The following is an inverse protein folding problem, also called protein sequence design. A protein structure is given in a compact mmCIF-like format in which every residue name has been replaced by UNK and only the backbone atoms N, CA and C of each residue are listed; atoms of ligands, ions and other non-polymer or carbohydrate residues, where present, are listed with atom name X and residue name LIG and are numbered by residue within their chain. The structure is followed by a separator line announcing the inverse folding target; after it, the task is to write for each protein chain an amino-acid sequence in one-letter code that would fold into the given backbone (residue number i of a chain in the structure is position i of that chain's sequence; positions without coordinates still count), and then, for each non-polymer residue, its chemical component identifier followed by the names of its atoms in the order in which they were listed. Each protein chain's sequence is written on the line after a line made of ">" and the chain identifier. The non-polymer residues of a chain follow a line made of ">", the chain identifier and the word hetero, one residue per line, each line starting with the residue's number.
data_IF_703296576441
#
_entry.id   IF_703296576441
#
_cell.length_a   1.000
_cell.length_b   1.000
_cell.length_c   1.000
_cell.angle_alpha   90.00
_cell.angle_beta   90.00
_cell.angle_gamma   90.00
#
_symmetry.space_group_name_H-M   'P 1'
#
loop_
_entity.id
_entity.type
_entity.pdbx_description
1 polymer ?
#
# COMPACT_ATOMS: atom_id res chain seq x y z
N UNK A 1 92.26 -8.87 -14.43
CA UNK A 1 92.37 -8.50 -15.48
C UNK A 1 91.06 -8.77 -16.77
N UNK A 2 90.92 -7.87 -17.00
CA UNK A 2 89.91 -6.85 -18.57
C UNK A 2 88.84 -8.27 -18.75
N UNK A 3 87.43 -7.91 -19.11
CA UNK A 3 86.91 -7.00 -19.51
C UNK A 3 85.54 -6.56 -20.09
N UNK A 4 85.05 -6.03 -20.10
CA UNK A 4 83.46 -5.58 -20.67
C UNK A 4 83.39 -6.61 -21.87
N UNK A 5 81.76 -6.67 -22.75
CA UNK A 5 81.19 -6.79 -23.32
C UNK A 5 79.23 -7.24 -23.56
N UNK A 6 78.68 -6.72 -23.12
CA UNK A 6 77.26 -6.17 -23.79
C UNK A 6 76.50 -7.06 -24.44
N UNK A 7 75.34 -6.92 -24.21
CA UNK A 7 74.41 -7.35 -25.59
C UNK A 7 73.01 -7.86 -24.71
N UNK A 8 71.58 -7.00 -24.69
CA UNK A 8 70.42 -6.65 -24.78
C UNK A 8 69.75 -8.27 -25.25
N UNK A 9 68.58 -8.27 -23.97
CA UNK A 9 66.44 -8.36 -24.40
C UNK A 9 66.75 -10.04 -25.23
N UNK A 10 66.58 -10.75 -24.27
CA UNK A 10 65.33 -12.09 -25.02
C UNK A 10 64.11 -11.77 -24.32
N UNK A 11 62.83 -11.83 -24.94
CA UNK A 11 61.66 -11.76 -24.48
C UNK A 11 60.97 -12.62 -23.63
N UNK A 12 60.85 -12.15 -22.09
CA UNK A 12 60.22 -12.82 -21.56
C UNK A 12 57.95 -12.66 -21.51
N UNK A 13 57.62 -13.43 -22.28
CA UNK A 13 55.78 -13.02 -22.39
C UNK A 13 55.79 -13.53 -21.00
N UNK A 14 55.22 -13.02 -19.93
CA UNK A 14 54.18 -12.95 -19.00
C UNK A 14 52.98 -13.03 -19.71
N UNK A 15 52.23 -14.36 -20.15
CA UNK A 15 51.01 -14.55 -20.18
C UNK A 15 50.18 -13.92 -19.09
N UNK A 16 49.19 -12.95 -19.10
CA UNK A 16 48.51 -12.91 -18.03
C UNK A 16 46.88 -13.62 -18.65
N UNK A 17 47.14 -14.69 -17.77
CA UNK A 17 45.93 -15.34 -18.00
C UNK A 17 44.88 -14.21 -17.05
N UNK A 18 43.85 -14.20 -17.85
CA UNK A 18 42.48 -12.85 -17.42
C UNK A 18 41.96 -14.35 -16.41
N UNK A 19 41.51 -13.64 -15.53
CA UNK A 19 40.70 -14.81 -14.43
C UNK A 19 38.64 -15.36 -15.40
N UNK A 20 39.29 -16.91 -15.25
CA UNK A 20 37.58 -17.50 -15.47
C UNK A 20 36.74 -16.50 -15.07
N UNK A 21 35.33 -16.27 -16.12
CA UNK A 21 34.02 -15.78 -15.64
C UNK A 21 33.68 -16.84 -14.92
N UNK A 22 33.49 -16.17 -13.47
CA UNK A 22 32.41 -17.32 -11.96
C UNK A 22 31.29 -16.96 -12.52
N UNK A 23 31.06 -18.01 -13.28
CA UNK A 23 29.84 -18.51 -13.47
C UNK A 23 28.44 -18.08 -12.37
N UNK A 24 27.89 -17.41 -12.68
CA UNK A 24 26.43 -16.68 -11.37
C UNK A 24 26.09 -17.70 -11.60
N UNK A 25 26.07 -18.49 -10.53
CA UNK A 25 24.77 -19.79 -10.07
C UNK A 25 23.51 -19.06 -10.82
N UNK A 26 23.43 -20.45 -12.10
CA UNK A 26 21.90 -20.16 -12.71
C UNK A 26 20.83 -20.52 -11.06
N UNK A 27 20.14 -19.02 -11.10
CA UNK A 27 19.28 -19.34 -9.80
C UNK A 27 18.51 -20.40 -10.39
N UNK A 28 17.88 -21.48 -10.24
CA UNK A 28 16.53 -22.47 -10.34
C UNK A 28 15.55 -21.47 -9.97
N UNK A 29 14.98 -21.12 -10.95
CA UNK A 29 13.35 -21.11 -10.51
C UNK A 29 12.75 -22.20 -10.67
N UNK A 30 12.39 -22.48 -9.61
CA UNK A 30 11.86 -23.78 -9.63
C UNK A 30 10.07 -23.76 -9.96
N UNK A 31 9.59 -22.70 -10.66
CA UNK A 31 8.33 -22.28 -11.13
C UNK A 31 8.48 -21.55 -12.67
N UNK A 32 9.19 -22.11 -13.10
CA UNK A 32 9.03 -21.16 -14.35
C UNK A 32 7.55 -22.04 -15.51
N UNK A 33 6.71 -21.42 -16.24
CA UNK A 33 5.99 -22.08 -16.21
C UNK A 33 6.09 -22.68 -17.67
N UNK A 34 5.99 -24.22 -18.06
CA UNK A 34 6.21 -24.25 -19.13
C UNK A 34 5.74 -24.48 -20.56
N UNK A 35 6.47 -24.28 -21.24
CA UNK A 35 6.51 -24.01 -23.05
C UNK A 35 5.39 -24.76 -23.39
N UNK A 36 4.69 -25.55 -22.70
CA UNK A 36 3.89 -26.54 -23.39
C UNK A 36 2.65 -25.45 -22.82
N UNK A 37 2.39 -24.90 -22.33
CA UNK A 37 1.55 -23.56 -21.58
C UNK A 37 1.68 -22.44 -22.62
N UNK A 38 3.12 -22.02 -22.35
CA UNK A 38 3.36 -20.89 -22.97
C UNK A 38 3.05 -20.34 -24.55
N UNK A 39 3.71 -21.90 -25.27
CA UNK A 39 3.30 -21.23 -26.68
C UNK A 39 1.79 -22.50 -27.12
N UNK A 40 0.84 -22.51 -26.31
CA UNK A 40 -0.05 -23.27 -27.13
C UNK A 40 -1.08 -22.26 -27.96
N UNK A 41 -1.11 -23.16 -29.06
CA UNK A 41 -1.73 -22.22 -29.93
C UNK A 41 -3.36 -21.94 -29.34
N UNK A 42 -4.35 -23.00 -29.06
CA UNK A 42 -5.73 -22.58 -28.82
C UNK A 42 -5.61 -21.84 -27.59
N UNK A 43 -4.84 -22.18 -26.63
CA UNK A 43 -4.99 -21.16 -25.22
C UNK A 43 -4.59 -19.67 -25.71
N UNK A 44 -3.70 -19.70 -26.48
CA UNK A 44 -3.00 -18.55 -26.90
C UNK A 44 -3.97 -17.17 -27.77
N UNK A 45 -4.77 -18.54 -28.53
CA UNK A 45 -6.17 -17.91 -28.94
C UNK A 45 -7.02 -17.40 -28.18
N UNK A 46 -7.57 -18.26 -27.25
CA UNK A 46 -8.90 -17.92 -26.14
C UNK A 46 -7.94 -16.55 -25.72
N UNK A 47 -6.70 -16.52 -25.09
CA UNK A 47 -6.78 -15.18 -24.54
C UNK A 47 -6.41 -13.71 -25.21
N UNK A 48 -6.32 -14.06 -26.52
CA UNK A 48 -6.58 -13.21 -27.03
C UNK A 48 -8.19 -12.15 -27.73
N UNK A 49 -8.94 -12.83 -26.99
CA UNK A 49 -10.48 -12.25 -26.31
C UNK A 49 -10.11 -11.29 -25.64
N UNK A 50 -8.88 -11.04 -24.46
CA UNK A 50 -8.50 -10.24 -23.46
C UNK A 50 -8.52 -9.10 -23.97
N UNK A 51 -8.33 -7.41 -23.66
CA UNK A 51 -7.83 -6.90 -24.10
C UNK A 51 -6.59 -6.75 -24.15
N UNK A 52 -5.59 -6.64 -24.91
CA UNK A 52 -3.92 -6.77 -24.90
C UNK A 52 -3.42 -6.06 -23.96
N UNK A 53 -3.64 -4.81 -23.83
CA UNK A 53 -2.95 -3.88 -23.04
C UNK A 53 -3.37 -4.13 -20.86
N UNK A 54 -4.23 -5.28 -21.13
CA UNK A 54 -4.56 -5.57 -19.51
C UNK A 54 -3.88 -7.18 -19.74
N UNK A 55 -2.58 -7.14 -18.50
CA UNK A 55 -1.60 -8.33 -18.31
C UNK A 55 -2.70 -9.50 -17.10
N UNK A 56 -3.62 -10.29 -17.46
CA UNK A 56 -4.30 -11.22 -16.55
C UNK A 56 -3.21 -12.34 -16.18
N UNK A 57 -2.13 -12.25 -16.61
CA UNK A 57 -1.39 -13.86 -16.33
C UNK A 57 -1.76 -14.45 -16.48
N UNK A 58 -2.78 -14.92 -17.48
CA UNK A 58 -3.80 -16.33 -17.95
C UNK A 58 -2.68 -17.74 -17.54
N UNK A 59 -1.30 -17.35 -18.07
CA UNK A 59 -0.32 -18.74 -18.36
C UNK A 59 -0.29 -18.78 -16.86
N UNK A 60 -0.18 -18.09 -16.06
CA UNK A 60 0.48 -18.32 -14.76
C UNK A 60 -0.93 -18.97 -14.39
N UNK A 61 -1.76 -18.47 -14.69
CA UNK A 61 -3.20 -19.15 -13.59
C UNK A 61 -3.36 -20.65 -14.22
N UNK A 62 -2.85 -21.13 -15.23
CA UNK A 62 -3.61 -22.15 -15.65
C UNK A 62 -2.47 -23.12 -15.54
N UNK A 63 -1.21 -22.64 -15.06
CA UNK A 63 0.42 -23.57 -14.40
C UNK A 63 -0.01 -23.63 -13.13
N UNK A 64 -0.57 -22.77 -12.25
CA UNK A 64 -1.37 -22.77 -10.85
C UNK A 64 -2.26 -23.70 -10.75
N UNK A 65 -3.27 -23.64 -11.34
CA UNK A 65 -3.90 -24.91 -11.34
C UNK A 65 -3.54 -25.96 -11.68
N UNK A 66 -3.12 -26.51 -12.33
CA UNK A 66 -2.66 -27.63 -13.23
C UNK A 66 -1.51 -27.99 -12.10
N UNK A 67 -0.63 -27.13 -11.86
CA UNK A 67 0.76 -27.74 -10.71
C UNK A 67 0.15 -28.00 -9.35
N UNK A 68 -1.06 -27.56 -9.13
CA UNK A 68 -1.85 -27.60 -7.78
C UNK A 68 -2.90 -28.87 -7.77
N UNK A 69 -3.21 -29.16 -9.15
CA UNK A 69 -4.78 -30.35 -9.26
C UNK A 69 -5.61 -29.53 -8.56
N UNK A 70 -5.67 -28.05 -8.20
CA UNK A 70 -6.96 -27.80 -8.00
C UNK A 70 -7.97 -27.89 -9.11
N UNK A 71 -9.37 -27.98 -8.77
CA UNK A 71 -10.43 -28.50 -9.74
C UNK A 71 -11.48 -27.45 -9.41
N UNK A 72 -11.70 -26.64 -8.09
CA UNK A 72 -12.60 -25.84 -7.80
C UNK A 72 -11.90 -24.54 -7.56
N UNK A 73 -12.33 -23.20 -8.58
CA UNK A 73 -11.75 -22.40 -7.75
C UNK A 73 -12.81 -21.14 -8.02
N UNK A 74 -12.29 -19.85 -7.22
CA UNK A 74 -12.95 -18.78 -7.53
C UNK A 74 -12.44 -18.20 -7.72
N UNK A 75 -12.98 -17.09 -8.05
CA UNK A 75 -12.47 -15.30 -9.12
C UNK A 75 -13.18 -14.68 -8.32
N UNK A 76 -12.08 -13.80 -8.14
CA UNK A 76 -12.68 -11.99 -7.65
C UNK A 76 -11.77 -11.10 -8.32
N UNK A 77 -12.54 -10.33 -8.78
CA UNK A 77 -12.64 -8.89 -9.75
C UNK A 77 -12.99 -7.55 -9.12
N UNK A 78 -12.42 -6.43 -8.84
CA UNK A 78 -13.05 -5.36 -8.74
C UNK A 78 -13.66 -5.37 -9.91
N UNK A 79 -14.77 -4.48 -10.06
CA UNK A 79 -16.12 -3.62 -10.78
C UNK A 79 -15.13 -3.78 -12.45
N UNK A 80 -14.83 -2.72 -12.22
CA UNK A 80 -14.15 -2.87 -13.71
C UNK A 80 -13.58 -4.29 -14.35
N UNK A 81 -13.59 -5.04 -14.02
CA UNK A 81 -12.73 -5.90 -14.21
C UNK A 81 -14.03 -7.59 -14.62
N UNK A 82 -14.52 -6.95 -13.46
CA UNK A 82 -15.41 -8.11 -13.83
C UNK A 82 -16.40 -8.62 -14.67
N UNK A 83 -16.69 -7.63 -15.75
CA UNK A 83 -17.10 -8.15 -17.14
C UNK A 83 -16.27 -9.47 -17.83
N UNK A 84 -14.51 -9.56 -17.48
CA UNK A 84 -14.13 -10.47 -17.68
C UNK A 84 -14.15 -11.75 -17.41
N UNK A 85 -14.37 -12.06 -16.07
CA UNK A 85 -14.82 -13.08 -15.61
C UNK A 85 -15.33 -14.27 -16.30
N UNK A 86 -16.31 -14.41 -16.64
CA UNK A 86 -16.95 -15.16 -17.80
C UNK A 86 -15.78 -16.01 -18.85
N UNK A 87 -15.38 -14.99 -19.48
CA UNK A 87 -14.32 -15.22 -20.52
C UNK A 87 -13.03 -16.04 -20.07
N UNK A 88 -12.90 -15.91 -18.80
CA UNK A 88 -11.49 -16.12 -17.93
C UNK A 88 -12.37 -17.25 -17.07
N UNK A 89 -13.12 -17.86 -16.69
CA UNK A 89 -13.36 -19.05 -16.27
C UNK A 89 -13.79 -20.41 -17.92
N UNK A 90 -14.33 -19.53 -18.58
CA UNK A 90 -14.30 -20.40 -19.87
C UNK A 90 -12.38 -21.11 -20.29
N UNK A 91 -12.35 -20.50 -20.02
CA UNK A 91 -10.43 -20.69 -20.32
C UNK A 91 -9.98 -21.53 -19.41
N UNK A 92 -10.14 -21.36 -17.91
CA UNK A 92 -9.76 -22.01 -16.77
C UNK A 92 -10.29 -23.49 -16.84
N UNK A 93 -11.55 -23.64 -17.26
CA UNK A 93 -12.36 -24.77 -17.27
C UNK A 93 -12.12 -25.66 -18.68
N UNK A 94 -12.04 -24.84 -19.66
CA UNK A 94 -11.10 -25.46 -20.87
C UNK A 94 -9.78 -26.27 -20.75
N UNK A 95 -9.01 -25.26 -20.49
CA UNK A 95 -7.68 -25.09 -20.07
C UNK A 95 -6.66 -25.99 -19.39
N UNK A 96 -7.13 -25.39 -18.20
CA UNK A 96 -6.68 -25.85 -16.42
C UNK A 96 -7.27 -27.19 -15.91
N UNK A 97 -8.03 -27.89 -16.40
CA UNK A 97 -8.88 -29.05 -15.64
C UNK A 97 -9.82 -28.60 -14.70
N UNK A 98 -9.95 -27.16 -14.52
CA UNK A 98 -11.03 -27.16 -14.18
C UNK A 98 -12.61 -27.19 -13.67
N UNK A 99 -13.32 -27.63 -12.62
CA UNK A 99 -14.66 -28.83 -13.13
C UNK A 99 -15.76 -27.58 -13.01
N UNK A 100 -15.25 -26.72 -11.32
CA UNK A 100 -16.18 -25.33 -11.04
C UNK A 100 -15.20 -24.37 -11.16
N UNK A 101 -16.11 -23.38 -11.65
CA UNK A 101 -15.29 -22.36 -11.36
C UNK A 101 -16.25 -21.00 -10.87
N UNK A 102 -16.60 -20.40 -9.71
CA UNK A 102 -16.94 -19.32 -8.99
C UNK A 102 -16.86 -17.88 -9.20
N UNK A 103 -17.61 -17.48 -9.76
CA UNK A 103 -17.36 -16.39 -9.80
C UNK A 103 -17.88 -15.35 -8.49
N UNK A 104 -17.28 -14.78 -7.37
CA UNK A 104 -17.23 -13.99 -6.70
C UNK A 104 -17.99 -12.46 -6.86
N UNK A 105 -19.86 -12.10 -6.89
CA UNK A 105 -20.36 -11.03 -7.02
C UNK A 105 -20.18 -9.71 -6.53
N UNK A 106 -19.86 -10.45 -5.00
CA UNK A 106 -19.61 -8.80 -4.14
C UNK A 106 -18.75 -8.09 -4.49
N UNK A 107 -18.67 -6.84 -4.68
CA UNK A 107 -18.00 -5.66 -4.41
C UNK A 107 -16.24 -5.75 -3.90
N UNK A 108 -15.80 -5.49 -4.52
CA UNK A 108 -14.01 -5.46 -4.50
C UNK A 108 -13.31 -4.05 -4.84
N UNK A 109 -13.05 -3.57 -3.49
CA UNK A 109 -12.73 -2.29 -3.51
C UNK A 109 -11.07 -1.95 -3.83
N UNK A 110 -10.30 -2.87 -3.18
CA UNK A 110 -8.86 -3.18 -2.88
C UNK A 110 -8.55 -3.95 -2.08
N UNK A 111 -7.30 -3.98 -2.30
CA UNK A 111 -6.35 -5.43 -1.80
C UNK A 111 -6.82 -5.99 -0.40
N UNK A 112 -7.42 -5.24 0.45
CA UNK A 112 -8.07 -5.17 1.64
C UNK A 112 -9.67 -6.63 1.16
N UNK A 113 -10.03 -6.32 0.42
CA UNK A 113 -11.49 -6.87 0.47
C UNK A 113 -11.02 -8.44 -0.61
N UNK A 114 -9.69 -9.15 -0.35
CA UNK A 114 -9.71 -10.52 -0.17
C UNK A 114 -10.70 -11.34 0.19
N UNK A 115 -11.75 -11.95 -0.48
CA UNK A 115 -13.10 -12.99 -0.23
C UNK A 115 -12.66 -14.39 0.24
N UNK A 116 -11.53 -14.41 0.84
CA UNK A 116 -11.20 -16.25 1.15
C UNK A 116 -12.10 -16.84 1.96
N UNK A 117 -12.66 -16.00 2.55
CA UNK A 117 -14.11 -17.08 3.66
C UNK A 117 -14.84 -17.06 2.92
N UNK A 118 -15.82 -16.73 1.90
CA UNK A 118 -16.66 -17.23 1.12
C UNK A 118 -15.79 -18.25 -0.23
N UNK A 119 -14.69 -18.27 -0.48
CA UNK A 119 -14.12 -19.13 -1.22
C UNK A 119 -13.89 -20.52 -0.48
N UNK A 120 -13.49 -20.58 0.69
CA UNK A 120 -13.38 -21.73 1.26
C UNK A 120 -15.21 -21.79 2.13
N UNK A 121 -16.01 -21.37 2.11
CA UNK A 121 -17.09 -21.67 1.89
C UNK A 121 -17.40 -22.79 0.57
N UNK A 122 -17.39 -22.49 0.04
CA UNK A 122 -17.74 -23.22 -1.55
C UNK A 122 -16.87 -24.42 -1.88
N UNK A 123 -15.89 -24.44 -1.05
CA UNK A 123 -14.97 -25.74 -0.54
C UNK A 123 -14.21 -24.82 -2.04
N UNK A 124 -14.04 -24.08 -2.18
CA UNK A 124 -12.54 -23.69 -3.20
C UNK A 124 -11.67 -24.50 -2.96
N UNK A 125 -10.46 -24.20 -3.72
CA UNK A 125 -8.61 -24.94 -3.73
C UNK A 125 -8.03 -23.75 -3.59
N UNK A 126 -8.45 -22.81 -4.57
CA UNK A 126 -7.62 -21.79 -5.00
C UNK A 126 -8.88 -20.37 -5.61
N UNK A 127 -8.20 -19.23 -4.48
CA UNK A 127 -8.83 -17.99 -4.81
C UNK A 127 -7.89 -17.46 -5.97
N UNK A 128 -8.25 -16.97 -6.87
CA UNK A 128 -7.60 -16.14 -7.91
C UNK A 128 -8.41 -14.12 -7.97
N UNK A 129 -7.31 -13.76 -7.16
CA UNK A 129 -7.78 -12.25 -7.04
C UNK A 129 -7.19 -11.32 -7.71
N UNK A 130 -8.00 -10.68 -8.74
CA UNK A 130 -7.61 -10.11 -10.00
C UNK A 130 -7.24 -8.08 -9.32
N UNK A 131 -6.37 -7.57 -10.26
CA UNK A 131 -6.54 -6.07 -10.51
C UNK A 131 -5.32 -5.43 -8.92
N UNK A 132 -5.84 -5.90 -7.80
CA UNK A 132 -5.24 -5.52 -6.57
C UNK A 132 -3.52 -6.17 -6.31
N UNK A 133 -2.63 -5.51 -5.46
CA UNK A 133 -1.24 -5.90 -4.31
C UNK A 133 -1.88 -6.62 -3.53
N UNK A 134 -1.00 -7.52 -2.84
CA UNK A 134 -1.10 -8.36 -1.85
C UNK A 134 -1.15 -7.68 -0.63
N UNK A 135 -2.24 -6.80 -0.46
CA UNK A 135 -1.91 -6.20 1.23
C UNK A 135 -1.77 -7.22 2.12
N UNK A 136 -2.93 -7.81 2.28
CA UNK A 136 -3.31 -9.41 2.97
C UNK A 136 -2.32 -10.31 2.57
N UNK A 137 -1.10 -10.48 3.72
CA UNK A 137 -0.39 -11.44 3.68
C UNK A 137 -1.13 -13.32 3.12
N UNK A 138 -0.24 -13.93 2.45
CA UNK A 138 -1.02 -15.59 1.94
C UNK A 138 -1.28 -16.03 3.51
N UNK A 139 -0.32 -16.00 4.48
CA UNK A 139 -0.25 -16.95 5.50
C UNK A 139 -1.22 -16.71 6.11
N UNK A 140 -2.19 -15.62 6.17
CA UNK A 140 -3.28 -14.75 6.66
C UNK A 140 -4.78 -15.36 6.24
N UNK A 141 -4.46 -16.24 5.00
CA UNK A 141 -5.73 -16.37 4.58
C UNK A 141 -5.92 -17.74 4.64
N UNK A 142 -7.39 -18.40 4.52
CA UNK A 142 -7.54 -18.99 4.95
C UNK A 142 -7.57 -20.97 3.44
N UNK A 143 -7.74 -20.20 2.78
CA UNK A 143 -7.46 -20.99 1.46
C UNK A 143 -6.25 -20.40 1.02
N UNK A 144 -5.29 -20.90 -0.18
CA UNK A 144 -4.62 -20.27 -1.24
C UNK A 144 -5.41 -19.64 -2.07
N UNK A 145 -4.25 -17.86 -2.38
CA UNK A 145 -4.73 -16.77 -2.97
C UNK A 145 -3.82 -16.80 -3.74
N UNK A 146 -4.00 -16.91 -5.51
CA UNK A 146 -3.08 -16.22 -6.13
C UNK A 146 -3.54 -14.73 -6.60
N UNK A 147 -2.78 -13.24 -6.64
CA UNK A 147 -2.63 -12.08 -6.49
C UNK A 147 -2.60 -12.38 -8.06
N UNK A 148 -3.29 -11.57 -9.06
CA UNK A 148 -3.28 -10.78 -10.30
C UNK A 148 -3.30 -9.41 -9.98
N UNK A 149 -1.92 -8.70 -10.83
CA UNK A 149 -2.13 -7.26 -10.20
C UNK A 149 -3.06 -6.22 -11.48
N UNK A 150 -3.13 -7.21 -12.74
CA UNK A 150 -3.42 -6.74 -13.68
C UNK A 150 -3.03 -5.44 -14.24
N UNK A 151 -1.72 -5.42 -14.73
CA UNK A 151 -1.02 -4.82 -15.39
C UNK A 151 -1.60 -3.79 -16.39
N UNK A 152 -1.54 -2.91 -16.49
CA UNK A 152 -2.20 -1.52 -17.95
C UNK A 152 -0.54 -1.49 -18.10
N UNK A 153 -0.65 -1.51 -19.70
CA UNK A 153 0.34 -0.83 -20.59
C UNK A 153 -0.23 0.29 -21.34
N UNK A 154 0.95 1.49 -20.86
CA UNK A 154 0.37 2.65 -21.28
C UNK A 154 1.95 2.99 -22.04
N UNK A 155 1.47 4.41 -22.79
CA UNK A 155 2.11 4.94 -23.27
C UNK A 155 3.34 5.69 -22.79
N UNK A 156 4.00 5.38 -22.43
CA UNK A 156 5.54 5.48 -21.65
C UNK A 156 6.42 6.83 -22.13
N UNK A 157 6.33 7.31 -23.72
CA UNK A 157 7.25 8.29 -24.26
C UNK A 157 6.23 9.59 -24.21
N UNK A 158 4.69 9.27 -24.32
CA UNK A 158 3.70 10.25 -23.53
C UNK A 158 4.18 10.94 -22.34
N UNK A 159 4.11 10.11 -21.06
CA UNK A 159 4.89 10.78 -20.05
C UNK A 159 6.13 11.22 -20.03
N UNK A 160 6.69 10.46 -20.85
CA UNK A 160 8.31 11.35 -20.29
C UNK A 160 7.94 13.24 -21.82
N UNK A 161 7.44 13.31 -22.46
CA UNK A 161 7.29 14.19 -23.40
C UNK A 161 6.68 15.06 -22.27
N UNK A 162 5.47 15.22 -21.66
CA UNK A 162 4.93 15.71 -21.22
C UNK A 162 5.77 16.05 -19.25
N UNK A 163 6.10 15.60 -19.16
CA UNK A 163 7.10 15.84 -17.92
C UNK A 163 8.52 17.13 -18.63
N UNK A 164 9.19 16.43 -19.35
CA UNK A 164 9.86 17.39 -20.64
C UNK A 164 9.26 18.49 -20.75
N UNK A 165 8.62 18.50 -21.27
CA UNK A 165 7.46 19.82 -21.48
C UNK A 165 7.01 20.73 -20.48
N UNK A 166 6.89 20.38 -19.20
CA UNK A 166 6.31 21.25 -18.29
C UNK A 166 7.16 21.58 -16.84
N UNK A 167 8.39 20.66 -17.03
CA UNK A 167 9.32 20.94 -15.94
C UNK A 167 10.62 21.30 -16.51
N UNK A 168 11.68 21.39 -15.92
CA UNK A 168 13.34 21.74 -16.05
C UNK A 168 14.10 21.34 -14.95
N UNK A 169 14.96 20.88 -15.40
CA UNK A 169 15.77 19.99 -14.03
C UNK A 169 16.69 20.94 -13.33
N UNK A 170 16.97 22.30 -13.85
CA UNK A 170 17.22 23.28 -13.00
C UNK A 170 16.68 23.60 -12.18
N UNK A 171 15.15 23.43 -12.38
CA UNK A 171 14.19 24.18 -11.07
C UNK A 171 13.48 23.16 -10.44
N UNK A 172 13.64 22.06 -10.84
CA UNK A 172 13.17 20.71 -10.07
C UNK A 172 14.18 20.15 -9.05
N UNK A 173 13.95 19.10 -7.83
CA UNK A 173 15.11 18.82 -6.77
C UNK A 173 14.61 17.36 -7.39
N UNK A 174 13.55 17.35 -6.91
CA UNK A 174 13.40 15.32 -7.33
C UNK A 174 11.49 15.55 -7.98
N UNK A 175 11.54 14.40 -8.68
CA UNK A 175 10.27 13.88 -8.82
C UNK A 175 10.09 12.56 -8.63
N UNK A 176 9.05 12.99 -7.26
CA UNK A 176 8.10 11.97 -6.10
C UNK A 176 7.41 10.87 -7.20
N UNK A 177 7.73 10.17 -7.89
CA UNK A 177 7.29 9.40 -8.55
C UNK A 177 6.25 7.95 -8.28
N UNK A 178 4.75 8.32 -7.79
CA UNK A 178 3.64 6.95 -7.29
C UNK A 178 2.68 6.72 -8.39
N UNK A 179 1.92 6.02 -7.83
CA UNK A 179 0.57 5.56 -8.63
C UNK A 179 -0.06 4.38 -8.16
N UNK A 180 -0.75 3.91 -8.82
CA UNK A 180 -1.76 2.60 -8.58
C UNK A 180 -0.58 1.27 -8.94
N UNK A 181 -0.66 -0.14 -8.45
CA UNK A 181 -0.37 -1.35 -8.61
C UNK A 181 -0.32 -1.02 -10.23
N UNK A 182 -1.32 -1.13 -10.85
CA UNK A 182 -1.74 -1.28 -12.60
C UNK A 182 -0.67 -0.96 -13.03
N UNK A 183 -0.09 0.42 -12.99
CA UNK A 183 1.11 1.33 -13.49
C UNK A 183 2.38 1.49 -13.27
N UNK A 184 2.32 0.17 -12.59
CA UNK A 184 4.02 -0.13 -11.41
C UNK A 184 5.12 0.07 -12.17
N UNK A 185 5.22 -0.87 -13.20
CA UNK A 185 5.52 -0.85 -14.60
C UNK A 185 5.93 0.16 -15.45
N UNK A 186 5.16 1.20 -15.43
CA UNK A 186 5.56 2.52 -16.44
C UNK A 186 6.20 3.13 -15.47
N UNK A 187 5.59 3.21 -14.26
CA UNK A 187 7.03 3.84 -13.56
C UNK A 187 8.18 3.60 -13.20
N UNK A 188 8.62 2.64 -12.85
CA UNK A 188 10.02 1.65 -13.07
C UNK A 188 10.68 2.07 -14.37
N UNK A 189 9.83 1.78 -15.58
CA UNK A 189 10.56 2.03 -16.82
C UNK A 189 10.85 3.65 -17.47
N UNK A 190 9.60 4.54 -16.65
CA UNK A 190 10.35 5.84 -16.66
C UNK A 190 11.59 6.78 -15.89
N UNK A 191 11.47 5.83 -14.93
CA UNK A 191 12.66 6.74 -13.87
C UNK A 191 14.12 6.83 -14.52
N UNK A 192 14.81 5.69 -15.09
CA UNK A 192 15.75 5.79 -16.14
C UNK A 192 15.86 6.42 -17.01
N UNK A 193 14.93 7.01 -17.65
CA UNK A 193 14.83 7.75 -19.04
C UNK A 193 14.87 9.49 -18.25
N UNK A 194 13.98 9.70 -17.48
CA UNK A 194 14.03 10.92 -16.63
C UNK A 194 15.60 11.32 -15.97
N UNK A 195 16.20 10.17 -15.38
CA UNK A 195 17.43 10.34 -15.12
C UNK A 195 18.21 10.62 -15.94
N UNK A 196 18.49 10.17 -17.19
CA UNK A 196 19.13 10.68 -18.27
C UNK A 196 18.88 11.83 -18.74
N UNK A 197 17.78 12.23 -18.98
CA UNK A 197 17.63 13.66 -18.71
C UNK A 197 17.80 14.96 -18.02
N UNK A 198 18.90 14.53 -16.38
CA UNK A 198 19.07 15.19 -15.88
C UNK A 198 18.28 15.36 -14.48
N UNK A 199 17.24 14.54 -14.48
CA UNK A 199 16.06 14.52 -13.65
C UNK A 199 16.90 13.62 -12.13
N UNK A 200 16.42 14.15 -10.87
CA UNK A 200 16.18 13.17 -9.77
C UNK A 200 14.79 12.30 -9.62
N UNK A 201 14.74 11.14 -9.78
CA UNK A 201 13.44 10.78 -9.87
C UNK A 201 13.74 9.73 -8.25
N UNK A 202 13.00 10.25 -6.95
CA UNK A 202 12.46 9.40 -6.35
C UNK A 202 11.24 8.28 -6.38
N UNK A 203 11.06 7.20 -5.63
CA UNK A 203 9.84 6.18 -5.89
C UNK A 203 10.07 5.75 -4.75
N UNK A 204 8.57 6.73 -3.55
CA UNK A 204 8.82 5.38 -2.21
C UNK A 204 7.99 4.73 -2.13
N UNK A 205 8.45 4.42 -0.78
CA UNK A 205 7.80 3.02 -0.78
C UNK A 205 7.13 3.05 0.96
N UNK A 206 5.98 2.05 1.08
CA UNK A 206 5.10 2.30 2.45
C UNK A 206 5.06 0.33 2.36
N UNK A 207 5.89 -0.45 2.93
CA UNK A 207 5.67 -1.84 3.36
C UNK A 207 4.42 -2.38 3.96
N UNK A 208 3.39 -3.12 3.23
CA UNK A 208 4.72 -4.20 2.45
C UNK A 208 4.29 -4.01 1.29
N UNK A 209 3.67 -2.74 0.43
CA UNK A 209 3.78 -2.18 -0.92
C UNK A 209 4.70 -2.29 -2.33
N UNK A 210 4.55 -2.44 -3.23
CA UNK A 210 5.62 -2.26 -3.86
C UNK A 210 6.33 -0.87 -4.26
N UNK A 211 7.58 -0.50 -4.15
CA UNK A 211 8.08 1.34 -5.06
C UNK A 211 7.27 1.43 -5.58
N UNK A 212 6.97 2.68 -5.35
CA UNK A 212 5.79 3.50 -5.84
C UNK A 212 4.25 3.85 -6.23
N UNK A 213 4.28 2.91 -4.97
CA UNK A 213 2.56 1.81 -5.12
C UNK A 213 1.82 2.36 -3.81
N UNK A 214 0.71 3.25 -4.36
CA UNK A 214 -0.07 3.76 -3.02
C UNK A 214 -1.61 2.97 -3.12
N UNK A 215 -2.00 3.23 -2.05
CA UNK A 215 -3.45 2.69 -1.56
C UNK A 215 -4.09 3.93 -0.76
N UNK A 216 -5.34 3.70 -1.26
CA UNK A 216 -6.31 4.75 -0.22
C UNK A 216 -5.80 4.88 1.06
N UNK A 217 -5.65 3.72 1.65
CA UNK A 217 -5.28 3.58 3.05
C UNK A 217 -3.77 3.57 3.57
N UNK A 218 -2.96 3.64 2.06
CA UNK A 218 -1.44 3.36 2.55
C UNK A 218 -0.71 4.15 2.15
N UNK A 219 -0.32 4.71 2.43
CA UNK A 219 0.96 6.49 1.47
C UNK A 219 2.25 6.65 2.17
N UNK A 220 2.76 6.37 1.60
CA UNK A 220 4.78 6.80 2.15
C UNK A 220 4.36 8.34 2.57
N UNK A 221 5.19 8.56 3.51
CA UNK A 221 5.72 10.38 4.26
C UNK A 221 6.87 10.52 3.26
N UNK A 222 6.83 11.20 2.51
CA UNK A 222 8.17 11.71 1.92
C UNK A 222 9.42 12.42 2.76
N UNK A 223 10.72 12.14 3.66
CA UNK A 223 11.61 13.28 4.04
C UNK A 223 11.78 14.28 2.70
N UNK A 224 11.91 15.32 2.31
CA UNK A 224 12.39 15.85 1.85
C UNK A 224 13.73 16.76 2.29
N UNK A 225 14.65 17.26 1.71
CA UNK A 225 15.92 17.76 1.57
C UNK A 225 15.77 19.15 1.06
N UNK A 226 15.79 20.50 1.81
CA UNK A 226 15.82 21.41 1.52
C UNK A 226 16.90 21.96 0.37
N UNK A 227 16.60 21.88 -1.19
CA UNK A 227 17.11 22.79 -1.94
C UNK A 227 16.79 24.16 -2.23
N UNK A 228 17.24 25.24 -1.90
CA UNK A 228 16.92 26.26 -1.78
C UNK A 228 16.86 26.57 -3.57
N UNK A 229 16.07 27.59 -4.09
CA UNK A 229 15.23 27.64 -5.31
C UNK A 229 14.70 26.61 -6.55
N UNK A 230 15.06 24.89 -5.70
CA UNK A 230 14.47 24.36 -6.36
C UNK A 230 13.12 23.40 -5.73
N UNK A 231 12.62 23.01 -7.01
CA UNK A 231 11.06 22.15 -6.32
C UNK A 231 11.08 20.58 -6.34
N UNK A 232 10.32 19.87 -4.91
CA UNK A 232 9.85 18.98 -5.37
C UNK A 232 8.88 18.60 -5.47
N UNK A 233 8.20 17.48 -6.17
CA UNK A 233 6.74 17.52 -6.83
C UNK A 233 6.58 16.24 -7.36
N UNK A 234 4.78 16.21 -6.83
CA UNK A 234 4.66 14.78 -6.56
C UNK A 234 4.21 14.61 -8.57
N UNK A 235 4.80 13.57 -8.89
CA UNK A 235 4.04 13.20 -9.87
C UNK A 235 3.38 11.52 -10.10
N UNK A 236 2.11 11.56 -10.11
CA UNK A 236 0.96 10.23 -9.58
C UNK A 236 0.54 9.66 -10.80
N UNK A 237 1.27 8.62 -11.13
CA UNK A 237 0.28 7.44 -12.56
C UNK A 237 -1.08 7.34 -11.87
N UNK A 238 -2.17 7.65 -12.68
CA UNK A 238 -3.51 7.51 -12.57
C UNK A 238 -4.24 7.93 -13.47
N UNK A 239 -5.73 7.34 -13.20
CA UNK A 239 -6.74 7.93 -13.67
C UNK A 239 -7.58 8.45 -12.96
N UNK A 240 -7.82 8.38 -11.96
CA UNK A 240 -8.50 8.65 -10.68
C UNK A 240 -7.52 9.16 -9.79
N UNK A 241 -8.95 10.30 -8.24
CA UNK A 241 -7.73 10.64 -7.52
C UNK A 241 -8.12 10.16 -6.09
N UNK A 242 -8.30 9.15 -6.14
CA UNK A 242 -8.75 8.50 -4.63
C UNK A 242 -7.56 8.29 -4.19
N UNK A 243 -6.45 7.51 -5.03
CA UNK A 243 -4.99 7.20 -4.51
C UNK A 243 -4.04 8.02 -4.60
N UNK A 244 -4.20 9.33 -5.26
CA UNK A 244 -3.27 10.49 -5.32
C UNK A 244 -3.29 11.10 -3.92
N UNK A 245 -5.36 11.66 -3.64
CA UNK A 245 -5.56 11.85 -2.30
C UNK A 245 -4.74 11.70 -1.07
N UNK A 246 -4.54 10.16 -0.71
CA UNK A 246 -3.95 9.44 0.02
C UNK A 246 -2.57 9.94 -0.03
N UNK A 247 -2.09 10.25 -0.73
CA UNK A 247 -0.80 10.64 -1.07
C UNK A 247 -0.40 12.44 -0.56
N UNK A 248 -1.26 13.05 -1.68
CA UNK A 248 -1.37 14.46 -0.32
C UNK A 248 -1.88 14.49 0.84
N UNK A 249 -2.73 13.98 1.16
CA UNK A 249 -2.76 14.07 2.70
C UNK A 249 -1.74 13.76 3.53
N UNK A 250 -0.81 12.59 3.14
CA UNK A 250 0.83 11.86 3.76
C UNK A 250 1.53 13.34 3.12
N UNK A 251 1.60 14.40 2.42
CA UNK A 251 2.85 15.05 1.96
C UNK A 251 1.78 16.18 1.79
N UNK A 252 1.54 17.25 2.66
CA UNK A 252 0.82 18.20 2.37
C UNK A 252 2.00 19.47 1.84
N UNK A 253 3.10 19.47 2.01
CA UNK A 253 3.53 20.54 1.08
C UNK A 253 4.24 19.95 0.08
N UNK A 254 4.40 19.00 -0.80
CA UNK A 254 4.41 18.89 -1.82
C UNK A 254 3.40 18.95 -2.90
N UNK A 255 3.59 19.84 -3.97
CA UNK A 255 2.96 20.21 -5.25
C UNK A 255 2.83 18.80 -5.64
N UNK A 256 1.83 18.32 -5.91
CA UNK A 256 0.96 17.14 -7.05
C UNK A 256 0.62 17.32 -7.98
N UNK A 257 0.76 16.61 -9.02
CA UNK A 257 0.90 16.21 -10.75
C UNK A 257 -0.06 14.95 -10.79
N UNK A 258 -1.08 15.19 -11.26
CA UNK A 258 -1.58 13.40 -12.06
C UNK A 258 -1.84 13.28 -13.61
N UNK A 259 -0.79 11.96 -13.70
CA UNK A 259 -0.77 12.37 -15.09
C UNK A 259 -1.70 11.09 -15.41
N UNK A 260 -2.92 11.66 -15.99
CA UNK A 260 -4.13 10.57 -16.59
C UNK A 260 -3.15 9.29 -17.95
N UNK A 261 -3.41 8.35 -18.20
CA UNK A 261 -2.28 7.62 -18.51
C UNK A 261 -3.76 7.50 -20.54
N UNK A 262 -4.87 7.74 -20.13
CA UNK A 262 -5.44 7.91 -21.14
C UNK A 262 -5.87 9.12 -21.80
N UNK A 263 -6.00 10.42 -21.34
CA UNK A 263 -5.92 11.36 -22.11
C UNK A 263 -4.36 11.37 -22.64
N UNK A 264 -3.71 11.67 -22.01
CA UNK A 264 -2.23 12.12 -22.28
C UNK A 264 -1.92 13.02 -21.55
N UNK A 265 -2.63 13.63 -20.20
CA UNK A 265 -1.97 14.66 -19.86
C UNK A 265 -2.05 15.02 -18.39
N UNK A 266 -0.95 15.77 -17.79
CA UNK A 266 -0.77 16.24 -16.53
C UNK A 266 -1.41 17.21 -15.64
N UNK A 267 -2.50 16.80 -15.26
CA UNK A 267 -2.58 17.78 -13.96
C UNK A 267 -2.52 18.25 -13.59
N UNK A 268 -2.27 19.71 -12.13
CA UNK A 268 -2.07 19.82 -11.10
C UNK A 268 -3.50 19.85 -10.70
N UNK A 269 -3.20 19.27 -9.53
CA UNK A 269 -4.06 18.64 -7.99
C UNK A 269 -4.00 19.23 -6.74
N UNK A 270 -4.44 19.14 -6.34
CA UNK A 270 -5.00 19.91 -4.88
C UNK A 270 -6.12 19.47 -4.02
N UNK A 271 -5.56 19.79 -2.76
CA UNK A 271 -6.72 18.63 -1.31
C UNK A 271 -6.61 19.93 -0.42
N UNK A 272 -8.50 19.83 -0.47
CA UNK A 272 -8.58 20.89 0.68
C UNK A 272 -8.18 20.25 2.34
N UNK A 273 -6.83 20.02 2.76
CA UNK A 273 -5.71 19.77 4.23
C UNK A 273 -6.85 20.28 5.09
N UNK A 274 -6.76 21.63 5.06
CA UNK A 274 -7.84 22.40 6.48
C UNK A 274 -9.28 22.17 6.79
N UNK A 275 -9.80 22.10 5.55
CA UNK A 275 -11.55 21.60 5.09
C UNK A 275 -11.44 19.80 6.06
N UNK A 276 -10.73 19.24 5.56
CA UNK A 276 -10.46 17.90 6.00
C UNK A 276 -10.34 17.26 7.04
N UNK A 277 -9.12 18.39 7.88
CA UNK A 277 -8.72 18.28 9.47
C UNK A 277 -9.59 19.09 10.14
N UNK A 278 -10.62 20.28 9.66
CA UNK A 278 -11.09 20.63 10.44
C UNK A 278 -12.62 19.81 10.40
N UNK A 279 -13.34 19.27 9.85
CA UNK A 279 -14.20 18.55 9.75
C UNK A 279 -13.94 17.03 10.35
N UNK A 280 -12.42 16.51 10.76
CA UNK A 280 -12.40 15.59 11.38
C UNK A 280 -11.93 15.47 12.72
N UNK A 281 -11.53 17.02 12.95
CA UNK A 281 -11.24 17.33 14.15
C UNK A 281 -12.94 17.67 15.12
N UNK A 282 -13.92 18.19 14.24
CA UNK A 282 -15.45 18.16 14.45
C UNK A 282 -16.14 17.15 15.25
N UNK A 283 -15.55 15.63 14.15
CA UNK A 283 -16.23 14.86 14.57
C UNK A 283 -15.86 14.04 15.61
N UNK A 284 -14.50 14.61 15.73
CA UNK A 284 -13.57 14.25 17.61
C UNK A 284 -14.18 14.80 18.47
N UNK A 285 -14.37 15.64 18.86
CA UNK A 285 -14.82 16.70 19.71
C UNK A 285 -16.56 16.17 19.73
N UNK A 286 -17.28 16.33 18.89
CA UNK A 286 -18.76 15.73 18.92
C UNK A 286 -18.88 14.22 19.59
N UNK A 287 -17.33 13.27 19.24
CA UNK A 287 -17.66 12.26 20.22
C UNK A 287 -17.22 12.50 21.49
N UNK A 288 -16.44 13.19 22.00
CA UNK A 288 -16.09 13.52 23.28
C UNK A 288 -17.26 13.48 24.51
N UNK A 289 -17.11 12.68 24.94
CA UNK A 289 -18.88 12.49 26.19
C UNK A 289 -19.81 11.94 25.68
N UNK A 290 -19.47 11.34 24.84
CA UNK A 290 -20.31 10.11 24.03
C UNK A 290 -20.55 9.34 25.00
N UNK A 291 -22.32 8.63 25.24
CA UNK A 291 -22.37 7.75 26.70
C UNK A 291 -22.41 6.42 26.24
N UNK A 292 -22.99 6.22 24.76
CA UNK A 292 -23.41 5.30 23.83
C UNK A 292 -22.68 5.04 22.96
N UNK A 293 -21.46 3.92 22.66
CA UNK A 293 -20.88 3.66 21.38
C UNK A 293 -21.05 2.74 20.64
N UNK A 294 -21.09 2.63 19.51
CA UNK A 294 -21.00 1.50 18.35
C UNK A 294 -20.10 1.33 17.60
N UNK A 295 -19.31 0.29 18.01
CA UNK A 295 -18.19 -0.03 17.17
C UNK A 295 -18.57 -1.48 16.14
N UNK A 296 -18.46 -0.33 14.51
CA UNK A 296 -18.44 -1.30 13.25
C UNK A 296 -16.98 -2.29 12.83
N UNK A 297 -17.01 -3.61 13.26
CA UNK A 297 -16.32 -4.45 12.63
C UNK A 297 -16.70 -4.79 10.92
N UNK A 298 -15.67 -4.09 10.05
CA UNK A 298 -15.98 -4.60 8.79
C UNK A 298 -15.79 -5.98 8.12
N UNK A 299 -16.58 -6.34 7.73
CA UNK A 299 -16.90 -8.10 7.40
C UNK A 299 -16.45 -8.28 5.81
N UNK A 300 -16.49 -6.62 4.97
CA UNK A 300 -16.02 -7.63 3.89
C UNK A 300 -14.37 -7.23 3.53
N UNK A 301 -14.36 -8.96 3.05
CA UNK A 301 -12.99 -9.38 3.02
C UNK A 301 -12.03 -8.96 4.06
N UNK A 302 -11.30 -8.49 4.30
CA UNK A 302 -10.05 -8.71 5.55
C UNK A 302 -10.03 -7.21 6.02
N UNK A 303 -11.28 -6.42 5.92
CA UNK A 303 -10.47 -5.01 6.11
C UNK A 303 -11.00 -4.41 7.67
N UNK A 304 -11.69 -5.93 8.15
CA UNK A 304 -12.15 -5.19 9.91
C UNK A 304 -11.01 -6.06 10.64
N UNK A 305 -10.47 -6.05 11.32
CA UNK A 305 -9.33 -6.29 12.32
C UNK A 305 -10.03 -6.44 13.69
N UNK A 306 -9.93 -7.95 13.90
CA UNK A 306 -10.79 -8.39 15.49
C UNK A 306 -9.67 -8.13 16.72
N UNK A 307 -8.34 -7.77 16.24
CA UNK A 307 -7.56 -7.08 17.49
C UNK A 307 -7.31 -5.86 17.87
N UNK A 308 -7.58 -5.26 16.79
CA UNK A 308 -8.25 -4.00 17.22
C UNK A 308 -9.47 -3.55 18.18
N UNK A 309 -10.77 -4.71 17.69
CA UNK A 309 -11.84 -4.55 18.25
C UNK A 309 -11.19 -4.83 19.37
N UNK A 310 -10.88 -6.06 20.08
CA UNK A 310 -10.45 -6.47 21.03
C UNK A 310 -10.01 -5.63 21.85
N UNK A 311 -8.87 -4.64 21.37
CA UNK A 311 -8.54 -3.50 22.00
C UNK A 311 -9.51 -2.41 22.51
N UNK A 312 -10.48 -2.05 21.64
CA UNK A 312 -11.22 -0.82 21.71
C UNK A 312 -12.40 -1.31 23.26
N UNK A 313 -12.74 -2.46 22.91
CA UNK A 313 -13.60 -3.42 23.90
C UNK A 313 -13.35 -3.00 25.10
N UNK A 314 -11.52 -3.61 25.43
CA UNK A 314 -11.25 -3.79 26.47
C UNK A 314 -11.22 -2.26 27.14
N UNK A 315 -10.38 -0.69 25.93
CA UNK A 315 -10.19 0.13 26.39
C UNK A 315 -11.41 0.54 26.80
N UNK A 316 -12.78 0.44 26.17
CA UNK A 316 -14.24 1.01 26.80
C UNK A 316 -14.63 0.77 27.81
N UNK A 317 -14.75 -0.63 28.12
CA UNK A 317 -14.56 -1.29 29.25
C UNK A 317 -14.13 -0.90 30.74
N UNK A 318 -12.59 -0.79 30.54
CA UNK A 318 -11.81 0.05 31.84
C UNK A 318 -12.21 1.57 31.97
N UNK A 319 -12.96 2.15 30.88
CA UNK A 319 -13.44 3.44 30.97
C UNK A 319 -15.17 3.90 31.57
N UNK A 320 -15.32 2.36 31.53
CA UNK A 320 -17.18 2.73 32.09
C UNK A 320 -17.79 3.10 31.06
N UNK A 321 -17.33 2.36 30.25
CA UNK A 321 -18.39 3.02 28.83
C UNK A 321 -18.99 2.04 27.81
N UNK A 322 -20.70 2.62 27.71
CA UNK A 322 -21.56 1.49 27.08
C UNK A 322 -21.42 1.27 25.44
N UNK A 323 -20.85 0.36 24.92
CA UNK A 323 -20.68 -0.04 23.81
C UNK A 323 -21.44 -1.37 23.53
N UNK A 324 -21.38 -1.32 21.91
CA UNK A 324 -22.06 -2.30 20.87
C UNK A 324 -21.33 -2.33 20.06
N UNK A 325 -21.00 -4.18 19.56
CA UNK A 325 -20.52 -4.12 18.08
C UNK A 325 -21.74 -4.59 17.42
N UNK A 326 -21.74 -4.39 16.05
CA UNK A 326 -22.18 -4.05 14.85
C UNK A 326 -21.33 -4.93 13.62
N UNK A 327 -21.28 -5.96 13.17
CA UNK A 327 -20.17 -6.80 12.07
C UNK A 327 -21.32 -5.90 10.41
N UNK A 328 -20.89 -5.55 9.89
CA UNK A 328 -21.11 -4.78 8.36
C UNK A 328 -20.27 -4.97 7.04
N UNK A 329 -20.38 -5.74 6.37
CA UNK A 329 -19.63 -6.12 5.04
C UNK A 329 -19.44 -4.34 4.21
N UNK A 330 -20.40 -3.70 3.97
CA UNK A 330 -20.51 -2.59 3.42
C UNK A 330 -21.57 -1.39 4.36
N UNK A 331 -20.84 -0.46 5.06
CA UNK A 331 -21.05 0.35 5.71
C UNK A 331 -21.91 1.56 4.86
N UNK A 332 -23.05 2.25 5.10
CA UNK A 332 -23.97 3.34 4.44
C UNK A 332 -24.28 4.31 5.68
N UNK A 333 -24.83 5.42 5.66
CA UNK A 333 -25.71 6.42 6.41
C UNK A 333 -26.71 5.82 6.98
N UNK A 334 -27.46 5.29 5.48
CA UNK A 334 -29.03 4.87 5.72
C UNK A 334 -28.91 3.49 6.38
N UNK A 335 -27.68 2.57 6.40
CA UNK A 335 -27.52 1.30 7.47
C UNK A 335 -27.53 1.82 9.04
N UNK A 336 -26.48 2.88 9.23
CA UNK A 336 -25.94 3.53 10.26
C UNK A 336 -27.28 4.43 10.79
N UNK A 337 -28.37 4.85 10.18
CA UNK A 337 -29.14 6.28 10.87
C UNK A 337 -30.17 5.24 11.30
N UNK A 338 -30.52 3.83 10.88
CA UNK A 338 -31.78 2.99 11.70
C UNK A 338 -31.29 2.50 12.91
N UNK A 339 -29.93 3.23 13.37
CA UNK A 339 -29.88 2.50 15.28
C UNK A 339 -30.38 3.95 16.27
N UNK A 340 -30.69 5.07 15.17
CA UNK A 340 -30.96 6.71 16.07
C UNK A 340 -30.61 6.75 17.56
N UNK A 341 -30.68 6.88 18.48
CA UNK A 341 -30.58 7.50 19.42
C UNK A 341 -29.99 6.67 20.43
N UNK A 342 -30.07 5.16 19.71
CA UNK A 342 -29.13 4.29 20.86
C UNK A 342 -27.92 4.15 21.11
N UNK A 343 -27.12 5.30 19.97
CA UNK A 343 -25.98 5.34 19.79
C UNK A 343 -25.16 6.69 19.55
N UNK A 344 -24.22 7.40 20.09
CA UNK A 344 -24.29 8.87 20.39
C UNK A 344 -23.27 8.92 19.24
N UNK A 345 -21.93 8.03 19.00
CA UNK A 345 -21.23 8.17 18.32
C UNK A 345 -20.26 7.07 17.95
N UNK A 346 -20.02 6.50 16.30
CA UNK A 346 -19.41 5.58 15.72
C UNK A 346 -17.99 5.22 15.97
N UNK A 347 -17.23 3.67 15.69
CA UNK A 347 -16.45 3.80 15.28
C UNK A 347 -16.35 3.01 14.72
N UNK A 348 -15.56 3.10 13.08
CA UNK A 348 -15.15 1.91 12.42
C UNK A 348 -13.92 1.33 12.43
N UNK A 349 -14.04 -0.23 12.12
CA UNK A 349 -12.58 -0.72 12.02
C UNK A 349 -13.10 -1.68 10.72
N UNK A 350 -12.81 -0.78 9.58
CA UNK A 350 -12.89 -1.23 8.41
C UNK A 350 -11.94 -0.29 7.24
N UNK A 351 -12.59 0.29 5.88
CA UNK A 351 -11.32 1.09 5.59
C UNK A 351 -11.67 2.66 6.24
N UNK A 352 -10.43 3.39 6.50
CA UNK A 352 -10.29 4.51 6.92
C UNK A 352 -11.05 5.68 5.77
N UNK A 353 -11.13 5.48 4.61
CA UNK A 353 -11.54 6.58 3.94
C UNK A 353 -13.04 6.63 4.14
N UNK A 354 -13.81 5.72 4.70
CA UNK A 354 -15.62 6.00 4.83
C UNK A 354 -15.26 6.90 6.18
N UNK A 355 -14.85 6.93 7.18
CA UNK A 355 -14.82 8.05 7.49
C UNK A 355 -13.69 9.39 7.30
N UNK A 356 -13.11 9.71 6.49
CA UNK A 356 -12.38 10.42 6.06
C UNK A 356 -12.81 11.15 4.90
N UNK A 357 -13.31 10.48 3.91
CA UNK A 357 -14.17 11.17 2.71
C UNK A 357 -15.69 11.23 2.91
N UNK A 358 -16.29 10.20 3.84
CA UNK A 358 -17.83 10.56 3.79
C UNK A 358 -17.99 10.45 5.37
N UNK A 359 -17.51 10.97 6.17
CA UNK A 359 -18.17 11.01 7.59
C UNK A 359 -18.82 11.73 7.61
N UNK A 360 -19.23 12.94 6.98
CA UNK A 360 -19.96 13.95 7.05
C UNK A 360 -21.38 13.99 6.52
N UNK A 361 -21.42 12.52 6.45
CA UNK A 361 -22.81 11.81 5.19
C UNK A 361 -23.47 11.24 6.67
N UNK A 362 -22.70 11.13 7.72
CA UNK A 362 -23.50 10.67 9.33
C UNK A 362 -23.73 11.67 10.10
N UNK A 363 -24.72 11.63 10.71
CA UNK A 363 -25.71 12.49 11.02
C UNK A 363 -24.80 12.48 12.78
N UNK A 364 -24.41 11.33 12.98
CA UNK A 364 -23.72 10.58 14.41
C UNK A 364 -22.17 10.87 13.89
N UNK A 365 -20.85 10.71 14.59
CA UNK A 365 -19.78 11.11 14.05
C UNK A 365 -19.23 9.48 14.22
N UNK A 366 -18.82 9.39 12.79
CA UNK A 366 -18.33 8.48 12.44
C UNK A 366 -16.56 8.45 12.08
N UNK A 367 -16.16 7.75 13.18
CA UNK A 367 -14.20 7.44 13.73
C UNK A 367 -13.65 6.56 13.02
N UNK A 368 -12.73 6.62 12.75
CA UNK A 368 -11.42 5.91 12.37
C UNK A 368 -10.62 5.67 13.89
N UNK A 369 -10.27 4.06 13.65
CA UNK A 369 -10.03 3.54 15.12
C UNK A 369 -8.47 4.62 15.61
N UNK A 370 -7.81 5.22 14.76
CA UNK A 370 -7.28 6.49 15.35
C UNK A 370 -7.92 7.59 16.06
N UNK A 371 -8.62 8.02 15.33
CA UNK A 371 -9.29 9.35 15.86
C UNK A 371 -10.33 8.89 17.26
N UNK A 372 -10.87 7.36 17.45
CA UNK A 372 -11.37 7.25 18.39
C UNK A 372 -10.47 6.97 19.55
N UNK A 373 -9.13 6.64 19.23
CA UNK A 373 -8.08 6.90 20.78
C UNK A 373 -7.78 8.04 21.11
N UNK A 374 -8.00 9.81 20.11
CA UNK A 374 -8.08 10.74 20.43
C UNK A 374 -9.79 10.70 20.82
N UNK A 375 -10.44 10.67 20.87
CA UNK A 375 -11.78 10.75 21.29
C UNK A 375 -11.96 9.77 23.12
N UNK A 376 -11.49 9.17 23.19
CA UNK A 376 -11.34 8.40 23.94
C UNK A 376 -10.44 8.50 25.15
N UNK A 377 -9.09 9.60 24.73
CA UNK A 377 -8.36 10.41 25.47
C UNK A 377 -6.78 9.55 25.97
N UNK A 378 -6.92 8.26 24.85
CA UNK A 378 -5.80 7.52 25.06
C UNK A 378 -4.45 8.12 24.08
N UNK A 379 -4.75 8.98 22.74
CA UNK A 379 -4.18 9.60 22.25
C UNK A 379 -4.12 11.20 22.27
N UNK A 380 -3.20 11.98 22.11
CA UNK A 380 -3.37 13.89 22.29
C UNK A 380 -3.54 14.06 20.65
N UNK A 381 -4.66 15.01 20.50
CA UNK A 381 -5.00 15.47 18.85
C UNK A 381 -3.90 15.85 18.53
N UNK A 382 -3.61 15.73 17.18
CA UNK A 382 -2.92 16.30 16.33
C UNK A 382 -2.93 17.84 16.11
N UNK A 383 -3.87 18.45 15.93
CA UNK A 383 -4.05 19.93 16.40
C UNK A 383 -3.08 20.42 17.58
N UNK A 384 -3.28 20.02 18.51
CA UNK A 384 -2.74 20.29 19.99
C UNK A 384 -0.90 20.43 20.00
N UNK A 385 -0.31 19.21 19.15
CA UNK A 385 1.01 19.40 19.23
C UNK A 385 1.50 20.36 18.65
N UNK A 386 1.09 21.30 17.59
CA UNK A 386 1.71 22.10 16.95
C UNK A 386 1.72 23.20 17.97
N UNK A 387 0.94 23.09 19.48
CA UNK A 387 1.51 24.99 20.27
C UNK A 387 2.53 24.17 21.31
N UNK A 388 2.61 23.21 21.02
CA UNK A 388 4.32 22.97 22.17
C UNK A 388 5.98 23.18 21.28
N UNK A 389 5.29 23.82 19.85
CA UNK A 389 6.93 24.02 19.23
C UNK A 389 7.37 25.55 19.36
N UNK A 390 6.45 26.08 19.93
CA UNK A 390 7.12 27.81 19.95
C UNK A 390 7.04 28.57 21.20
N UNK A 391 6.74 27.47 22.48
CA UNK A 391 7.58 28.24 23.62
C UNK A 391 7.62 27.45 24.80
N UNK A 392 9.45 27.32 25.24
CA UNK A 392 9.62 26.49 26.89
C UNK A 392 9.97 25.32 26.57
N UNK A 393 11.50 24.75 26.23
CA UNK A 393 11.67 23.66 25.87
C UNK A 393 12.09 23.50 27.73
N UNK A 394 11.18 22.85 28.54
CA UNK A 394 10.83 22.33 29.63
C UNK A 394 11.63 20.56 29.62
N UNK A 395 13.10 20.65 30.37
CA UNK A 395 13.66 19.65 30.07
C UNK A 395 13.23 18.71 31.31
N UNK A 396 12.17 17.79 30.68
CA UNK A 396 11.73 16.62 31.64
C UNK A 396 11.04 15.23 31.34
N UNK A 397 11.68 14.56 31.01
CA UNK A 397 11.44 13.00 31.23
C UNK A 397 10.68 12.37 29.78
N UNK A 398 10.94 11.89 29.32
CA UNK A 398 10.52 10.23 28.87
C UNK A 398 9.22 9.97 28.05
N UNK A 399 8.83 10.26 26.73
CA UNK A 399 7.60 9.36 25.87
C UNK A 399 8.33 9.09 24.77
N UNK A 400 8.06 8.24 24.05
CA UNK A 400 8.22 7.35 23.02
C UNK A 400 8.08 8.88 21.69
N UNK A 401 9.77 8.77 21.58
CA UNK A 401 9.34 9.10 20.08
C UNK A 401 8.59 8.97 18.86
N UNK A 402 7.34 8.79 18.37
CA UNK A 402 6.44 8.78 18.31
C UNK A 402 6.70 10.47 17.10
N UNK A 403 7.02 10.20 15.54
CA UNK A 403 7.25 10.96 14.62
C UNK A 403 6.18 12.18 14.66
N UNK A 404 6.38 13.25 14.55
CA UNK A 404 4.98 14.35 14.34
C UNK A 404 4.44 14.21 13.38
N UNK A 405 3.99 12.91 12.79
CA UNK A 405 2.45 12.56 12.24
C UNK A 405 1.49 13.48 12.29
N UNK A 406 1.37 14.66 11.41
CA UNK A 406 -0.02 15.94 11.38
C UNK A 406 -1.09 14.69 11.52
N UNK A 407 -2.01 13.66 10.76
CA UNK A 407 -2.86 13.45 10.03
C UNK A 407 -2.16 11.27 9.38
N UNK A 408 -2.57 10.27 10.11
CA UNK A 408 -1.81 8.95 9.59
C UNK A 408 -2.63 8.97 8.16
N UNK A 409 -1.84 8.44 7.01
CA UNK A 409 -1.95 7.95 6.12
C UNK A 409 -1.62 6.56 5.81
N UNK A 410 -1.22 5.59 6.99
CA UNK A 410 -0.18 4.61 6.90
C UNK A 410 -1.08 3.39 7.82
N UNK A 411 -2.31 3.08 7.18
CA UNK A 411 -3.42 2.14 8.46
C UNK A 411 -2.82 0.47 8.42
N UNK A 412 -1.55 0.52 7.65
CA UNK A 412 -0.76 -0.82 7.85
C UNK A 412 0.50 -0.43 8.19
N UNK A 413 0.80 0.36 8.64
CA UNK A 413 2.26 0.71 9.35
C UNK A 413 2.54 -0.28 10.53
N UNK A 414 4.01 -1.38 10.61
CA UNK A 414 4.31 -2.07 11.78
C UNK A 414 4.37 -1.09 12.57
N UNK A 415 4.71 0.33 12.85
CA UNK A 415 5.00 1.20 13.86
C UNK A 415 3.93 2.05 14.22
N UNK A 416 2.58 1.59 13.19
CA UNK A 416 1.49 2.50 13.64
C UNK A 416 0.60 2.99 14.66
N UNK A 417 1.45 2.37 16.05
CA UNK A 417 0.27 2.40 17.23
C UNK A 417 -0.75 1.37 17.52
N UNK A 418 -1.41 1.47 18.37
CA UNK A 418 -2.27 0.23 18.56
C UNK A 418 -3.68 0.36 17.80
N UNK A 419 -3.91 1.40 17.54
CA UNK A 419 -4.82 1.54 16.74
C UNK A 419 -4.61 0.93 15.12
N UNK A 420 -3.66 0.74 14.48
CA UNK A 420 -3.25 0.60 13.11
C UNK A 420 -3.60 -1.01 12.81
N UNK A 421 -3.88 -1.74 11.75
CA UNK A 421 -4.59 -2.56 10.93
C UNK A 421 -3.30 -3.71 10.71
N UNK A 422 -2.42 -3.83 10.92
CA UNK A 422 -1.33 -3.98 10.29
C UNK A 422 -1.50 -6.01 11.08
N UNK A 423 -1.02 -6.71 9.89
CA UNK A 423 -0.74 -8.05 9.98
C UNK A 423 0.32 -8.78 10.18
N UNK A 424 1.24 -8.10 10.57
CA UNK A 424 2.65 -8.35 11.23
C UNK A 424 2.30 -8.66 12.35
N UNK A 425 2.96 -10.00 12.70
CA UNK A 425 2.93 -10.89 14.16
C UNK A 425 4.29 -10.11 15.31
N UNK A 426 4.84 -9.68 14.76
CA UNK A 426 6.10 -8.88 15.57
C UNK A 426 5.55 -7.98 16.28
N UNK A 427 5.43 -7.73 17.60
CA UNK A 427 4.85 -6.60 18.39
C UNK A 427 6.06 -5.16 17.47
N UNK A 428 5.48 -4.12 17.54
CA UNK A 428 5.89 -3.02 17.00
C UNK A 428 7.45 -2.98 17.77
N UNK A 429 8.92 -3.23 16.86
CA UNK A 429 9.79 -2.77 17.88
C UNK A 429 9.81 -1.76 18.88
N UNK A 430 9.77 -2.08 19.96
CA UNK A 430 10.23 -0.62 20.57
C UNK A 430 11.68 -0.72 21.07
N UNK A 431 12.26 0.70 20.39
CA UNK A 431 13.11 0.68 19.87
C UNK A 431 14.72 0.00 21.61
N UNK A 432 15.37 -0.51 21.25
CA UNK A 432 15.78 -1.25 22.24
C UNK A 432 16.68 0.02 22.98
N UNK A 433 16.34 -0.04 24.58
CA UNK A 433 16.64 0.79 25.32
C UNK A 433 18.13 0.57 25.96
N UNK A 434 19.25 0.81 25.33
CA UNK A 434 20.55 0.77 25.82
C UNK A 434 20.51 1.46 27.18
N UNK A 435 20.20 0.54 27.98
CA UNK A 435 20.95 0.87 29.40
C UNK A 435 22.49 0.67 29.49
N UNK A 436 23.11 1.88 29.09
CA UNK A 436 24.17 2.20 29.76
C UNK A 436 24.11 2.73 31.60
N UNK A 437 24.61 1.39 32.13
CA UNK A 437 24.56 1.92 33.41
C UNK A 437 25.45 3.23 33.87
N UNK A 438 24.73 4.10 34.51
CA UNK A 438 25.73 5.12 35.02
C UNK A 438 25.83 4.73 36.58
N UNK A 439 26.86 4.02 36.92
CA UNK A 439 26.80 3.53 38.45
C UNK A 439 28.36 4.72 38.55
N UNK A 440 27.70 5.93 38.97
CA UNK A 440 28.56 6.86 39.74
C UNK A 440 28.65 6.19 41.55
N UNK A 441 30.31 5.88 41.49
CA UNK A 441 30.27 5.71 42.97
C UNK A 441 31.53 6.70 42.95
N UNK A 442 31.20 7.84 43.90
CA UNK A 442 32.20 8.62 44.64
C UNK A 442 32.60 7.92 45.88
N UNK A 443 34.54 7.68 45.75
CA UNK A 443 35.16 7.66 46.90
C UNK A 443 36.37 7.75 46.83
N UNK A 444 36.71 8.50 48.17
CA UNK A 444 37.82 9.06 48.39
C UNK A 444 39.54 8.38 48.60
N UNK A 445 40.72 8.59 47.75
CA UNK A 445 41.94 9.26 48.49
C UNK A 445 42.57 9.15 47.07
#
# INVERSE_FOLDING_TARGET
>A
MAETTDRTLSDIVVQHQEPLPRTRPKRFVKNQIPDSILNDPALNAAISLLPANYNFEIHKIVWRVRSTNATRIALQFPEGLLMYSLVISDILTTFAGVTHCFVLGDVTYGACCVDDLSARALDAHLLVHFGHSCLVPIDCTTIPVLYIFVEISINTRKLLDELNYNFSADKINNFIMAGTIQFSNAIRAVKPELEKLGFRVLVPQSKPLSAGEVLGCTAPSVKLQACPGKDDVIIFVADGRFHLEAFMIANPEIRAFRYDPYLGKLFLEEYDHDGMKTDRRRAIERAIGAKSWGIVLGTLGRQGNPKVLDRLEGKMSDKGLDYMVVLISELSPKKIELFEDAVDAWIQIACPRLSIDWGDAFKKPLLTAFEAEIALGDLTGWWERKLRSDGNKVCCENENKQEDVDYPMDYYAQDGGEWNSCYSRKPARLQRKNKQCCSNTFEKC
#
